data_IF_854588218663
#
_entry.id   IF_854588218663
#
_cell.length_a   1.000
_cell.length_b   1.000
_cell.length_c   1.000
_cell.angle_alpha   90.00
_cell.angle_beta   90.00
_cell.angle_gamma   90.00
#
_symmetry.space_group_name_H-M   'P 1'
#
loop_
_entity.id
_entity.type
_entity.pdbx_description
1 polymer ?
#
# COMPACT_ATOMS: atom_id res chain seq x y z
N UNK A 1 6.93 -12.97 10.30
CA UNK A 1 6.76 -13.88 8.85
C UNK A 1 5.91 -13.86 8.18
N UNK A 2 5.05 -13.85 7.32
CA UNK A 2 3.73 -14.37 6.88
C UNK A 2 3.68 -15.64 6.80
N UNK A 3 2.63 -16.30 6.57
CA UNK A 3 2.66 -17.76 6.17
C UNK A 3 2.16 -17.63 4.82
N UNK A 4 2.39 -18.94 3.81
CA UNK A 4 2.51 -19.12 2.44
C UNK A 4 1.08 -18.90 2.12
N UNK A 5 -0.16 -18.97 3.16
CA UNK A 5 -1.59 -18.69 2.76
C UNK A 5 -1.21 -16.78 2.68
N UNK A 6 -1.06 -16.90 3.13
CA UNK A 6 -1.08 -15.12 3.44
C UNK A 6 -0.49 -14.54 2.05
N UNK A 7 0.88 -15.14 1.83
CA UNK A 7 1.61 -14.69 0.63
C UNK A 7 0.69 -14.92 -0.66
N UNK A 8 0.19 -16.12 -0.81
CA UNK A 8 -0.92 -16.37 -2.06
C UNK A 8 -1.63 -15.49 -2.08
N UNK A 9 -2.42 -15.25 -0.68
CA UNK A 9 -3.29 -14.29 -0.69
C UNK A 9 -3.37 -12.67 -1.18
N UNK A 10 -2.23 -12.54 -0.86
CA UNK A 10 -1.46 -10.89 -1.02
C UNK A 10 -0.54 -10.95 -2.82
N UNK A 11 -0.75 -12.26 -3.20
CA UNK A 11 -0.48 -11.91 -4.93
C UNK A 11 -1.53 -11.49 -5.89
N UNK A 12 -2.36 -11.26 -5.47
CA UNK A 12 -3.95 -10.69 -6.73
C UNK A 12 -3.84 -9.23 -6.44
N UNK A 13 -4.05 -8.20 -6.93
CA UNK A 13 -4.66 -6.65 -6.94
C UNK A 13 -5.83 -6.87 -6.06
N UNK A 14 -5.81 -6.41 -4.84
CA UNK A 14 -7.11 -6.14 -3.98
C UNK A 14 -6.55 -4.87 -3.74
N UNK A 15 -7.95 -3.87 -3.03
CA UNK A 15 -8.02 -2.93 -2.35
C UNK A 15 -7.62 -3.06 -0.59
N UNK A 16 -6.87 -2.67 -0.56
CA UNK A 16 -6.01 -2.66 1.03
C UNK A 16 -6.94 -1.84 1.55
N UNK A 17 -6.14 -1.24 2.84
CA UNK A 17 -6.29 -0.40 3.73
C UNK A 17 -5.20 -0.23 4.89
N UNK A 18 -4.42 0.94 4.85
CA UNK A 18 -3.56 0.94 6.09
C UNK A 18 -3.88 2.05 6.69
N UNK A 19 -3.30 1.80 8.40
CA UNK A 19 -4.03 2.72 9.42
C UNK A 19 -2.42 3.30 9.61
N UNK A 20 -1.86 4.36 9.94
CA UNK A 20 -1.01 5.00 10.27
C UNK A 20 -1.85 5.42 11.65
N UNK A 21 -0.63 6.35 12.89
CA UNK A 21 -1.36 7.05 13.76
C UNK A 21 -0.95 8.60 14.00
N UNK A 22 -1.22 9.07 13.79
CA UNK A 22 -1.77 10.69 13.82
C UNK A 22 -1.35 11.27 15.17
N UNK A 23 -0.88 12.28 15.18
CA UNK A 23 -0.07 12.86 16.43
C UNK A 23 -1.00 13.26 17.64
N UNK A 24 -2.80 13.27 17.64
CA UNK A 24 -2.83 13.03 18.51
C UNK A 24 -3.70 11.69 19.37
N UNK A 25 -2.87 10.59 18.41
CA UNK A 25 -2.72 9.52 18.87
C UNK A 25 -3.96 8.57 18.07
N UNK A 26 -5.23 9.46 17.34
CA UNK A 26 -5.96 8.19 16.83
C UNK A 26 -5.54 7.62 14.98
N UNK A 27 -6.09 6.35 15.05
CA UNK A 27 -5.93 6.22 13.81
C UNK A 27 -6.56 6.89 12.35
N UNK A 28 -5.47 6.77 11.30
CA UNK A 28 -6.03 7.45 10.28
C UNK A 28 -5.44 6.36 9.16
N UNK A 29 -7.03 5.46 8.82
CA UNK A 29 -6.99 4.89 7.83
C UNK A 29 -7.46 5.21 6.59
N UNK A 30 -6.78 4.52 5.80
CA UNK A 30 -7.14 5.21 4.05
C UNK A 30 -7.34 4.27 3.18
N UNK A 31 -7.62 3.58 1.98
CA UNK A 31 -7.45 2.77 0.75
C UNK A 31 -6.39 2.77 0.08
N UNK A 32 -6.02 1.98 -0.33
CA UNK A 32 -4.94 1.81 -1.21
C UNK A 32 -4.15 0.72 -1.96
N UNK A 33 -3.82 0.58 -3.19
CA UNK A 33 -2.77 -0.45 -4.30
C UNK A 33 -1.79 -0.83 -3.60
N UNK A 34 -1.18 -2.25 -3.28
CA UNK A 34 0.04 -2.54 -2.85
C UNK A 34 0.54 -3.64 -3.99
N UNK A 35 1.72 -4.03 -3.91
CA UNK A 35 2.74 -5.42 -4.32
C UNK A 35 3.19 -6.00 -3.66
N UNK A 36 3.69 -7.12 -3.85
CA UNK A 36 4.96 -7.40 -2.61
C UNK A 36 6.03 -7.78 -3.20
N UNK A 37 7.36 -7.10 -2.88
CA UNK A 37 8.67 -7.55 -2.94
C UNK A 37 9.41 -8.44 -1.71
N UNK A 38 9.43 -9.76 -2.13
CA UNK A 38 9.87 -10.38 -1.18
C UNK A 38 8.65 -11.11 -0.14
N UNK A 39 9.51 -10.55 1.46
CA UNK A 39 8.38 -10.14 2.36
C UNK A 39 8.03 -9.40 2.73
N UNK A 40 8.01 -8.14 1.76
CA UNK A 40 7.60 -6.69 2.10
C UNK A 40 6.81 -6.31 1.33
N UNK A 41 5.94 -5.23 1.95
CA UNK A 41 4.40 -4.80 1.11
C UNK A 41 5.29 -3.41 0.63
N UNK A 42 4.86 -3.45 -0.72
CA UNK A 42 5.22 -2.16 -1.14
C UNK A 42 4.05 -0.83 -1.23
N UNK A 43 4.07 -0.37 -1.40
CA UNK A 43 2.94 1.00 -1.72
C UNK A 43 3.26 2.32 -1.93
N UNK A 44 2.72 2.76 -2.81
CA UNK A 44 2.68 4.31 -3.45
C UNK A 44 2.35 4.61 -2.92
N UNK A 45 2.69 6.83 -2.61
CA UNK A 45 2.30 7.24 -1.76
C UNK A 45 3.07 9.06 -2.39
N UNK A 46 2.20 9.53 -2.50
CA UNK A 46 2.59 11.35 -2.78
C UNK A 46 3.40 11.57 -1.31
N UNK A 47 4.34 12.13 -1.68
CA UNK A 47 5.26 13.27 -0.26
C UNK A 47 4.51 13.78 0.58
N UNK A 48 3.46 14.36 0.66
CA UNK A 48 2.73 15.54 0.67
C UNK A 48 2.08 15.10 1.60
N UNK A 49 1.19 13.79 1.55
CA UNK A 49 0.24 13.01 1.94
C UNK A 49 0.52 12.88 3.68
N UNK A 50 -0.80 12.89 4.09
CA UNK A 50 -1.23 12.80 5.86
C UNK A 50 0.00 11.70 6.68
N UNK A 51 -0.09 10.97 5.81
CA UNK A 51 0.04 9.23 6.25
C UNK A 51 1.66 9.55 6.05
N UNK A 52 2.09 9.94 4.82
CA UNK A 52 3.84 10.14 5.30
C UNK A 52 4.26 10.90 6.25
N UNK A 53 3.47 11.75 6.65
CA UNK A 53 4.24 12.72 8.32
C UNK A 53 3.80 12.12 8.78
N UNK A 54 2.88 11.51 9.65
CA UNK A 54 2.49 10.06 10.27
C UNK A 54 3.81 9.31 10.41
N UNK A 55 3.90 8.16 9.17
CA UNK A 55 4.74 7.52 9.39
C UNK A 55 6.45 8.08 10.11
N UNK A 56 6.36 9.43 9.56
CA UNK A 56 7.78 10.06 9.99
C UNK A 56 7.79 10.21 11.77
N UNK A 57 6.91 10.19 12.21
CA UNK A 57 6.64 10.12 13.64
C UNK A 57 6.77 8.86 14.58
N UNK A 58 5.62 8.30 14.01
CA UNK A 58 5.52 6.74 14.49
C UNK A 58 5.54 6.21 13.00
N UNK A 59 6.02 5.15 13.09
CA UNK A 59 6.57 3.75 12.14
C UNK A 59 6.04 3.05 12.44
N UNK A 60 4.86 2.98 13.04
CA UNK A 60 3.55 1.59 13.83
C UNK A 60 2.33 1.74 12.91
N UNK A 61 2.28 0.73 12.22
CA UNK A 61 0.82 0.94 11.10
C UNK A 61 0.04 -0.57 11.34
N UNK A 62 -0.93 -0.32 10.84
CA UNK A 62 -1.71 -1.59 10.26
C UNK A 62 -2.16 -1.84 8.61
N UNK A 63 -1.70 -3.16 8.27
CA UNK A 63 -2.68 -3.07 7.06
C UNK A 63 -3.68 -4.37 6.87
N UNK A 64 -4.41 -3.81 6.44
CA UNK A 64 -5.60 -4.72 6.06
C UNK A 64 -6.35 -4.95 5.07
N UNK A 65 -6.01 -5.93 4.66
CA UNK A 65 -6.50 -6.62 3.27
C UNK A 65 -7.51 -7.87 3.24
N UNK A 66 -8.96 -7.81 2.38
CA UNK A 66 -9.82 -8.32 2.12
C UNK A 66 -11.20 -8.73 3.33
N UNK A 67 -11.61 -9.73 3.96
CA UNK A 67 -12.41 -9.60 5.35
C UNK A 67 -13.70 -9.25 4.29
N UNK A 68 -14.13 -9.22 3.09
CA UNK A 68 -15.59 -8.84 2.37
C UNK A 68 -16.08 -10.39 1.98
N UNK A 69 -17.07 -10.25 2.10
CA UNK A 69 -18.06 -11.88 1.55
C UNK A 69 -17.62 -12.08 0.27
N UNK A 70 -17.04 -13.21 0.12
CA UNK A 70 -16.23 -14.10 -1.07
C UNK A 70 -15.15 -13.92 -1.13
N UNK A 71 -14.25 -13.04 -0.42
CA UNK A 71 -12.81 -12.83 -0.56
C UNK A 71 -11.84 -14.34 0.08
N UNK A 72 -12.31 -15.33 0.12
CA UNK A 72 -11.79 -16.57 0.96
C UNK A 72 -10.68 -16.21 2.07
N UNK A 73 -10.93 -14.99 2.65
CA UNK A 73 -9.81 -14.17 3.47
C UNK A 73 -10.08 -13.11 4.08
N UNK A 74 -9.24 -12.73 5.08
CA UNK A 74 -9.32 -11.56 5.75
C UNK A 74 -7.53 -11.83 6.31
N UNK A 75 -7.00 -10.54 6.51
CA UNK A 75 -5.82 -10.86 6.99
C UNK A 75 -4.84 -8.80 7.43
N UNK A 76 -5.06 -9.38 8.97
CA UNK A 76 -4.48 -7.88 9.49
C UNK A 76 -2.99 -8.20 9.67
N UNK A 77 -2.10 -7.48 9.55
CA UNK A 77 -0.41 -7.50 9.17
C UNK A 77 -0.47 -6.03 10.03
N UNK A 78 0.43 -6.32 10.54
CA UNK A 78 0.72 -5.23 11.58
C UNK A 78 2.55 -4.99 11.29
N UNK A 79 3.19 -3.75 11.50
CA UNK A 79 4.52 -3.72 11.31
C UNK A 79 5.37 -1.71 10.97
N UNK A 80 6.55 -1.95 11.23
CA UNK A 80 6.76 -0.52 10.89
C UNK A 80 6.98 -0.30 9.30
N UNK A 81 6.88 1.10 9.23
CA UNK A 81 6.45 1.31 7.50
C UNK A 81 7.74 2.39 7.44
N UNK A 82 8.66 2.08 6.92
CA UNK A 82 9.74 3.20 5.77
C UNK A 82 9.49 3.29 5.35
N UNK A 83 9.99 5.17 4.42
CA UNK A 83 9.45 5.59 3.31
C UNK A 83 10.86 5.83 2.45
N UNK A 84 10.53 5.45 0.96
CA UNK A 84 11.94 5.25 -0.10
C UNK A 84 11.75 6.02 -0.76
N UNK A 85 12.42 6.44 -1.36
CA UNK A 85 12.66 7.73 -2.78
C UNK A 85 12.22 6.52 -3.66
N UNK A 86 11.40 6.76 -4.71
CA UNK A 86 11.00 5.73 -5.86
C UNK A 86 11.70 6.82 -7.58
N UNK A 87 13.55 6.84 -7.38
CA UNK A 87 13.81 6.87 -8.65
C UNK A 87 13.85 6.61 -9.91
N UNK A 88 13.45 7.56 -10.68
CA UNK A 88 12.63 7.01 -11.67
C UNK A 88 11.33 6.27 -12.01
N UNK A 89 10.08 6.28 -10.91
CA UNK A 89 8.86 5.95 -10.68
C UNK A 89 8.76 4.45 -10.98
N UNK A 90 9.66 3.44 -10.69
CA UNK A 90 9.64 2.41 -10.99
C UNK A 90 8.32 1.95 -10.45
N UNK A 91 8.09 2.17 -8.57
CA UNK A 91 7.49 1.21 -8.18
C UNK A 91 5.92 2.20 -8.79
N UNK A 92 5.75 3.02 -8.97
CA UNK A 92 4.72 4.07 -9.31
C UNK A 92 4.23 3.29 -10.73
N UNK A 93 4.93 3.34 -11.60
CA UNK A 93 4.56 2.58 -13.07
C UNK A 93 3.97 0.65 -12.38
N UNK A 94 4.67 0.20 -11.76
CA UNK A 94 4.64 -0.97 -11.31
C UNK A 94 3.12 -1.54 -10.53
N UNK A 95 2.96 -0.63 -9.59
CA UNK A 95 1.44 -0.39 -8.91
C UNK A 95 0.66 0.17 -10.12
N UNK A 96 0.57 0.66 -11.33
CA UNK A 96 -0.11 1.80 -11.61
C UNK A 96 -0.50 0.13 -12.44
N UNK A 97 0.31 -0.11 -13.16
CA UNK A 97 -0.03 -1.14 -14.55
C UNK A 97 -0.46 -2.50 -13.43
N UNK A 98 -0.24 -3.01 -12.13
CA UNK A 98 -1.09 -3.90 -11.80
C UNK A 98 -2.55 -3.50 -11.99
N UNK A 99 -3.07 -2.05 -11.11
CA UNK A 99 -4.47 -2.13 -11.03
C UNK A 99 -5.31 -1.18 -12.08
N UNK A 100 -4.64 -0.85 -13.29
CA UNK A 100 -5.21 -0.17 -13.72
C UNK A 100 -4.89 -0.85 -15.46
N UNK A 101 -5.80 -0.68 -16.54
CA UNK A 101 -5.55 -0.97 -17.33
C UNK A 101 -4.56 -0.13 -18.41
N UNK A 102 -3.85 -0.38 -19.87
CA UNK A 102 -2.59 0.37 -19.76
C UNK A 102 -3.11 1.31 -20.50
N UNK A 103 -4.01 1.78 -21.00
CA UNK A 103 -4.23 3.29 -21.29
C UNK A 103 -4.47 4.14 -19.96
N UNK A 104 -5.37 4.02 -19.31
CA UNK A 104 -5.77 4.93 -17.92
C UNK A 104 -4.46 4.73 -17.13
N UNK A 105 -3.67 3.58 -16.84
CA UNK A 105 -2.61 3.31 -16.04
C UNK A 105 -1.44 4.62 -16.73
N UNK A 106 -1.17 4.46 -17.95
CA UNK A 106 -0.82 5.81 -18.52
C UNK A 106 -0.79 6.87 -18.22
N UNK A 107 -1.79 7.65 -18.18
CA UNK A 107 -2.27 8.64 -17.59
C UNK A 107 -2.66 9.38 -16.15
N UNK A 108 -2.66 7.89 -15.34
CA UNK A 108 -1.94 8.13 -13.62
C UNK A 108 -0.79 8.18 -13.54
N UNK A 109 0.09 7.25 -14.63
CA UNK A 109 1.49 7.87 -14.00
C UNK A 109 1.93 9.31 -14.69
N UNK A 110 1.23 9.20 -15.78
CA UNK A 110 1.27 11.25 -16.38
C UNK A 110 1.36 11.94 -15.20
N UNK A 111 0.43 11.89 -14.67
CA UNK A 111 -0.41 12.97 -13.95
C UNK A 111 0.13 12.37 -12.40
N UNK A 112 0.56 11.50 -12.00
CA UNK A 112 1.74 11.19 -10.73
C UNK A 112 2.99 11.79 -11.29
N UNK A 113 3.83 11.74 -11.99
CA UNK A 113 5.19 11.75 -12.31
C UNK A 113 5.50 13.14 -12.91
N UNK A 114 5.04 14.15 -12.61
CA UNK A 114 4.78 15.71 -13.42
C UNK A 114 4.75 16.57 -11.85
#
# INVERSE_FOLDING_TARGET
>A
MLTDVVREFLQKPRLARLSTIDSNGYPHTVPLWFDMEGDDIMIISDRNTVKIRHIAVNPKGAFSVGGDTGDGGGYLIKGELSVEEDPGYEWTKRLTYRYEEKEQAEKDIEDWTT
#
